data_IF_818620588817
#
_entry.id   IF_818620588817
#
_cell.length_a   1.000
_cell.length_b   1.000
_cell.length_c   1.000
_cell.angle_alpha   90.00
_cell.angle_beta   90.00
_cell.angle_gamma   90.00
#
_symmetry.space_group_name_H-M   'P 1'
#
loop_
_entity.id
_entity.type
_entity.pdbx_description
1 polymer ?
#
# COMPACT_ATOMS: atom_id res chain seq x y z
N UNK A 1 -5.04 -10.79 -2.71
CA UNK A 1 -4.60 -12.28 -2.03
C UNK A 1 -3.59 -11.75 -0.65
N UNK A 2 -3.51 -12.45 0.22
CA UNK A 2 -2.58 -11.98 1.64
C UNK A 2 -1.76 -13.19 1.86
N UNK A 3 -0.62 -12.85 2.76
CA UNK A 3 0.08 -13.75 3.36
C UNK A 3 -0.54 -14.77 4.35
N UNK A 4 0.11 -15.72 4.31
CA UNK A 4 -0.87 -16.99 5.28
C UNK A 4 -0.55 -16.43 6.78
N UNK A 5 0.11 -15.97 7.09
CA UNK A 5 0.72 -15.72 8.61
C UNK A 5 0.32 -13.81 8.91
N UNK A 6 -0.18 -13.85 10.58
CA UNK A 6 -0.24 -12.52 10.75
C UNK A 6 1.31 -11.87 10.84
N UNK A 7 1.35 -10.53 10.64
CA UNK A 7 1.88 -9.83 10.50
C UNK A 7 2.35 -8.79 11.88
N UNK A 8 3.39 -8.70 12.73
CA UNK A 8 3.70 -7.45 13.32
C UNK A 8 3.70 -6.02 12.90
N UNK A 9 2.78 -5.37 13.25
CA UNK A 9 2.83 -3.92 12.60
C UNK A 9 3.07 -3.21 14.26
N UNK A 10 2.51 -3.32 15.09
CA UNK A 10 3.32 -2.43 16.41
C UNK A 10 2.83 -3.46 17.25
N UNK A 11 4.16 -3.64 18.76
CA UNK A 11 4.23 -4.39 19.85
C UNK A 11 2.75 -3.42 21.04
N UNK A 12 2.36 -4.63 21.75
CA UNK A 12 1.06 -3.65 22.67
C UNK A 12 1.83 -3.65 23.62
N UNK A 13 3.05 -4.23 24.32
CA UNK A 13 3.54 -3.72 25.46
C UNK A 13 4.75 -2.60 25.25
N UNK A 14 5.08 -2.55 24.56
CA UNK A 14 5.88 -1.44 24.47
C UNK A 14 5.54 -0.26 23.51
N UNK A 15 4.53 -0.39 22.82
CA UNK A 15 3.70 0.80 21.69
C UNK A 15 4.88 1.10 20.75
N UNK A 16 5.60 0.20 20.32
CA UNK A 16 7.17 0.26 19.16
C UNK A 16 6.09 -0.12 18.23
N UNK A 17 6.01 0.47 17.04
CA UNK A 17 5.33 0.52 15.49
C UNK A 17 6.69 -0.03 14.87
N UNK A 18 6.61 -1.25 13.82
CA UNK A 18 7.25 -1.53 13.00
C UNK A 18 7.52 -0.53 11.76
N UNK A 19 9.09 -0.65 11.13
CA UNK A 19 9.11 0.04 9.99
C UNK A 19 9.11 -1.47 9.24
N UNK A 20 8.57 -0.75 7.36
CA UNK A 20 8.62 -2.04 6.64
C UNK A 20 8.95 -1.59 5.67
N UNK A 21 9.30 -2.62 4.67
CA UNK A 21 9.97 -2.76 3.18
C UNK A 21 9.12 -3.60 2.54
N UNK A 22 8.77 -3.44 1.29
CA UNK A 22 8.58 -4.53 0.34
C UNK A 22 8.94 -4.02 -0.92
N UNK A 23 8.76 -4.73 -2.17
CA UNK A 23 9.50 -5.00 -3.30
C UNK A 23 8.75 -5.86 -4.21
N UNK A 24 7.95 -5.71 -4.92
CA UNK A 24 7.43 -6.24 -6.01
C UNK A 24 7.49 -5.88 -7.56
N UNK A 25 7.24 -7.35 -8.90
CA UNK A 25 7.31 -6.70 -9.91
C UNK A 25 5.81 -7.37 -10.26
N UNK A 26 5.10 -6.49 -11.05
CA UNK A 26 3.59 -6.89 -11.82
C UNK A 26 3.40 -6.64 -13.08
N UNK A 27 2.67 -6.65 -13.64
CA UNK A 27 1.81 -6.68 -14.77
C UNK A 27 0.01 -6.12 -14.40
N UNK A 28 -0.41 -5.07 -15.35
CA UNK A 28 -1.59 -4.70 -15.67
C UNK A 28 -1.70 -5.67 -17.09
N UNK A 29 -2.48 -5.65 -17.38
CA UNK A 29 -2.66 -6.28 -18.63
C UNK A 29 -3.90 -6.20 -19.12
N UNK A 30 -4.40 -5.63 -20.19
CA UNK A 30 -5.40 -5.39 -20.82
C UNK A 30 -6.11 -6.14 -21.95
N UNK A 31 -7.00 -7.17 -21.80
CA UNK A 31 -6.90 -8.30 -23.41
C UNK A 31 -7.08 -7.14 -24.63
N UNK A 32 -8.21 -6.37 -24.40
CA UNK A 32 -8.87 -6.02 -25.97
C UNK A 32 -8.31 -4.22 -26.19
N UNK A 33 -7.39 -3.85 -25.26
CA UNK A 33 -7.00 -2.22 -25.13
C UNK A 33 -8.50 -1.21 -25.31
N UNK A 34 -9.37 -1.57 -25.30
CA UNK A 34 -10.55 -0.50 -25.21
C UNK A 34 -10.84 0.43 -23.91
N UNK A 35 -11.25 -1.01 -22.79
CA UNK A 35 -11.24 -0.14 -21.81
C UNK A 35 -10.82 -0.95 -20.45
N UNK A 36 -10.21 -0.13 -19.68
CA UNK A 36 -9.57 -0.65 -18.54
C UNK A 36 -10.03 -0.37 -17.47
N UNK A 37 -9.55 -1.04 -16.15
CA UNK A 37 -9.91 -0.50 -14.72
C UNK A 37 -10.29 -1.85 -13.76
N UNK A 38 -10.01 -1.86 -12.35
CA UNK A 38 -9.72 -0.83 -12.02
C UNK A 38 -8.61 -0.24 -11.30
N UNK A 39 -7.93 -1.34 -11.11
CA UNK A 39 -6.09 -1.78 -10.65
C UNK A 39 -6.01 -2.37 -9.48
N UNK A 40 -5.10 -2.27 -8.92
CA UNK A 40 -4.43 -3.26 -7.74
C UNK A 40 -3.91 -2.33 -6.67
N UNK A 41 -4.01 -2.35 -5.64
CA UNK A 41 -3.34 -2.34 -4.47
C UNK A 41 -2.04 -3.49 -3.52
N UNK A 42 -1.12 -2.80 -2.85
CA UNK A 42 -0.55 -3.23 -1.80
C UNK A 42 -1.57 -2.61 -0.73
N UNK A 43 -1.62 -3.87 0.19
CA UNK A 43 -2.27 -3.23 1.71
C UNK A 43 -1.82 -4.07 2.99
N UNK A 44 -2.23 -3.26 4.00
CA UNK A 44 -2.33 -3.63 5.50
C UNK A 44 -3.52 -3.06 5.63
N UNK A 45 -4.38 -4.59 6.06
CA UNK A 45 -5.18 -4.53 7.00
C UNK A 45 -5.39 -5.56 8.18
N UNK A 46 -6.74 -5.51 8.72
CA UNK A 46 -6.92 -6.72 10.36
C UNK A 46 -6.75 -7.79 9.46
N UNK A 47 -5.94 -8.94 10.34
CA UNK A 47 -5.52 -10.51 10.30
C UNK A 47 -7.06 -11.16 11.11
N UNK A 48 -7.40 -12.15 10.53
CA UNK A 48 -7.22 -12.59 8.96
C UNK A 48 -8.03 -11.51 8.25
N UNK A 49 -7.41 -11.47 6.68
CA UNK A 49 -7.40 -11.03 5.81
C UNK A 49 -9.18 -11.22 4.88
N UNK A 50 -9.96 -10.54 4.66
CA UNK A 50 -11.02 -10.87 4.12
C UNK A 50 -11.26 -9.99 2.84
N UNK A 51 -12.80 -10.35 2.24
CA UNK A 51 -12.84 -9.31 1.29
C UNK A 51 -14.28 -8.98 1.82
N UNK A 52 -14.47 -7.51 2.02
CA UNK A 52 -15.78 -7.24 2.15
C UNK A 52 -16.87 -7.61 1.83
N UNK A 53 -17.66 -7.75 2.25
CA UNK A 53 -19.42 -7.76 1.37
C UNK A 53 -19.82 -6.55 0.78
N UNK A 54 -20.24 -7.05 -0.54
CA UNK A 54 -20.42 -6.27 -1.56
C UNK A 54 -19.58 -5.53 -2.43
N UNK A 55 -18.20 -5.45 -2.25
CA UNK A 55 -17.25 -4.38 -2.55
C UNK A 55 -17.50 -4.14 -4.45
N UNK A 56 -17.22 -2.63 -4.64
CA UNK A 56 -17.06 -2.13 -6.14
C UNK A 56 -16.35 -2.27 -6.28
N UNK A 57 -15.65 -2.41 -7.96
CA UNK A 57 -14.76 -2.46 -8.54
C UNK A 57 -13.70 -1.14 -8.10
N UNK A 58 -14.20 -0.24 -8.33
CA UNK A 58 -13.59 0.82 -8.12
C UNK A 58 -12.80 1.32 -6.53
N UNK A 59 -13.19 -0.04 -5.58
CA UNK A 59 -12.64 0.06 -4.61
C UNK A 59 -11.64 -1.29 -4.30
N UNK A 60 -11.04 -1.35 -5.24
CA UNK A 60 -10.23 -3.09 -5.18
C UNK A 60 -10.55 -3.81 -4.34
N UNK A 61 -11.73 -4.18 -3.89
CA UNK A 61 -12.04 -5.20 -2.85
C UNK A 61 -11.54 -4.85 -1.47
N UNK A 62 -11.28 -3.54 -1.40
CA UNK A 62 -10.85 -2.94 0.10
C UNK A 62 -11.88 -2.31 0.93
N UNK A 63 -12.92 -2.25 0.38
CA UNK A 63 -13.98 -1.59 1.03
C UNK A 63 -15.26 -1.93 0.96
N UNK A 64 -16.44 -2.25 1.70
CA UNK A 64 -17.76 -2.85 1.54
C UNK A 64 -18.47 -1.77 0.78
N UNK A 65 -19.38 -1.90 -0.14
CA UNK A 65 -20.53 -0.98 -0.75
C UNK A 65 -19.65 0.06 -1.60
N UNK A 66 -19.90 1.24 -1.16
CA UNK A 66 -19.94 2.07 -2.38
C UNK A 66 -18.74 3.37 -2.37
N UNK A 67 -17.14 2.95 -2.83
CA UNK A 67 -15.90 3.50 -3.05
C UNK A 67 -16.51 5.26 -2.41
N UNK A 68 -16.84 5.83 -2.67
CA UNK A 68 -17.17 7.13 -2.67
C UNK A 68 -16.95 7.32 -0.66
N UNK A 69 -17.25 6.00 -0.13
CA UNK A 69 -17.17 6.14 1.24
C UNK A 69 -15.71 5.57 1.62
N UNK A 70 -15.51 6.22 3.13
CA UNK A 70 -14.35 5.43 3.63
C UNK A 70 -14.45 4.26 4.81
N UNK A 71 -13.81 3.23 4.63
CA UNK A 71 -14.21 2.12 5.23
C UNK A 71 -14.29 2.00 6.82
N UNK A 72 -14.60 1.28 7.22
CA UNK A 72 -15.03 1.02 8.85
C UNK A 72 -14.37 0.15 9.69
N UNK A 73 -14.49 0.46 10.78
CA UNK A 73 -13.89 -1.30 11.61
C UNK A 73 -12.99 -1.41 11.07
N UNK A 74 -13.60 -2.95 10.77
CA UNK A 74 -12.86 -4.32 9.85
C UNK A 74 -12.40 -3.51 8.54
N UNK A 75 -12.70 -3.21 8.17
CA UNK A 75 -12.67 -2.58 6.45
C UNK A 75 -11.61 -1.48 6.75
N UNK A 76 -10.74 -0.87 7.91
CA UNK A 76 -9.68 -0.14 7.80
C UNK A 76 -8.59 -0.81 7.32
N UNK A 77 -7.91 0.21 6.31
CA UNK A 77 -6.66 -0.37 5.82
C UNK A 77 -5.70 0.66 5.66
N UNK A 78 -4.25 0.42 4.92
CA UNK A 78 -3.14 1.12 4.76
C UNK A 78 -3.04 0.61 3.38
N UNK A 79 -3.36 1.48 2.20
CA UNK A 79 -2.86 0.87 1.38
C UNK A 79 -2.03 1.95 0.24
N UNK A 80 -1.51 1.56 -1.04
CA UNK A 80 -1.09 1.72 -1.86
C UNK A 80 -1.78 1.09 -3.27
N UNK A 81 -2.33 1.94 -4.00
CA UNK A 81 -2.83 2.15 -5.38
C UNK A 81 -2.40 2.27 -6.35
N UNK A 82 -2.35 1.35 -7.34
CA UNK A 82 -1.73 1.44 -8.86
C UNK A 82 -3.12 1.56 -9.72
N UNK A 83 -3.94 2.87 -9.81
CA UNK A 83 -5.24 3.04 -10.03
C UNK A 83 -4.64 3.28 -12.20
N UNK A 84 -5.78 2.44 -12.67
CA UNK A 84 -6.02 2.44 -14.08
C UNK A 84 -6.79 2.90 -14.99
N UNK A 85 -7.90 3.59 -13.68
CA UNK A 85 -9.46 4.00 -14.10
C UNK A 85 -9.64 5.64 -13.49
N UNK A 86 -10.19 6.52 -14.13
CA UNK A 86 -10.30 8.03 -14.02
C UNK A 86 -11.98 7.56 -13.29
N UNK A 87 -11.87 8.04 -11.86
CA UNK A 87 -12.94 8.09 -10.99
C UNK A 87 -13.19 8.97 -10.62
N UNK A 88 -14.89 9.60 -11.51
CA UNK A 88 -14.78 11.06 -11.39
C UNK A 88 -14.93 11.48 -9.42
N UNK A 89 -15.24 10.97 -8.61
CA UNK A 89 -15.48 10.63 -6.69
C UNK A 89 -14.04 10.76 -6.62
N UNK A 90 -12.95 10.55 -6.86
CA UNK A 90 -11.70 10.66 -6.26
C UNK A 90 -11.16 12.25 -5.79
N UNK A 91 -10.93 12.64 -4.62
CA UNK A 91 -10.55 13.26 -4.09
C UNK A 91 -9.16 13.89 -3.05
N UNK A 92 -8.16 14.51 -3.98
CA UNK A 92 -8.51 15.63 -5.53
C UNK A 92 -8.03 14.44 -6.65
N UNK A 93 -8.87 14.53 -7.52
CA UNK A 93 -9.00 13.77 -8.70
C UNK A 93 -7.19 13.93 -9.60
N UNK A 94 -7.15 12.67 -9.81
CA UNK A 94 -5.14 12.57 -10.51
C UNK A 94 -5.53 12.79 -11.92
N UNK A 95 -4.72 12.89 -12.70
CA UNK A 95 -4.59 12.98 -14.20
C UNK A 95 -4.34 11.34 -14.86
N UNK A 96 -5.85 10.96 -14.79
CA UNK A 96 -5.71 9.41 -15.41
C UNK A 96 -4.78 8.74 -14.43
N UNK A 97 -4.27 7.54 -14.72
CA UNK A 97 -3.37 6.13 -14.26
C UNK A 97 -2.86 7.21 -13.34
N UNK A 98 -2.64 6.52 -12.08
CA UNK A 98 -1.98 7.12 -11.24
C UNK A 98 -1.75 5.84 -9.95
N UNK A 99 -0.71 6.45 -9.26
CA UNK A 99 -0.56 5.83 -7.98
C UNK A 99 -0.65 6.46 -6.51
N UNK A 100 -1.26 5.61 -5.86
CA UNK A 100 -1.42 6.64 -4.03
C UNK A 100 -1.63 5.65 -2.97
N UNK A 101 -1.98 6.78 -1.60
CA UNK A 101 -1.07 6.08 -0.35
C UNK A 101 -3.02 6.66 0.01
N UNK A 102 -3.68 5.16 0.40
CA UNK A 102 -4.90 5.44 0.58
C UNK A 102 -4.95 5.00 2.17
N UNK A 103 -5.75 5.54 2.79
CA UNK A 103 -5.98 5.34 4.68
C UNK A 103 -7.73 5.16 4.76
N UNK A 104 -8.13 3.69 4.94
CA UNK A 104 -8.99 3.71 4.81
C UNK A 104 -10.37 4.14 3.48
N UNK A 105 -9.70 5.37 2.96
CA UNK A 105 -10.66 5.65 1.51
C UNK A 105 -9.76 5.33 0.65
N UNK A 106 -10.25 5.07 -0.25
CA UNK A 106 -10.07 5.56 -2.00
C UNK A 106 -10.61 6.74 -2.45
N UNK A 107 -11.21 6.94 -2.23
CA UNK A 107 -11.95 8.48 -2.96
C UNK A 107 -11.21 9.22 -2.31
N UNK A 108 -10.56 9.46 -1.02
CA UNK A 108 -9.38 10.53 -0.57
C UNK A 108 -8.59 9.84 -0.24
N UNK A 109 -7.41 9.73 -1.04
CA UNK A 109 -6.22 9.53 -1.14
C UNK A 109 -5.64 10.38 -0.16
N UNK A 110 -4.38 9.96 0.60
CA UNK A 110 -3.75 11.32 0.90
C UNK A 110 -2.90 11.98 0.32
N UNK A 111 -2.54 11.08 -0.92
CA UNK A 111 -1.40 11.99 -1.66
C UNK A 111 -0.74 10.99 -2.99
N UNK A 112 -1.66 11.70 -3.86
CA UNK A 112 -1.47 10.79 -5.68
C UNK A 112 -0.22 11.26 -6.28
N UNK A 113 0.48 10.36 -7.54
CA UNK A 113 0.89 10.83 -8.83
C UNK A 113 0.34 10.34 -9.65
N UNK A 114 0.21 10.82 -11.00
CA UNK A 114 -0.07 10.56 -11.90
C UNK A 114 0.82 10.14 -12.84
N UNK A 115 0.95 8.62 -13.66
CA UNK A 115 1.85 8.27 -14.52
C UNK A 115 1.88 8.28 -15.55
N UNK A 116 2.61 9.08 -16.63
CA UNK A 116 2.72 8.90 -17.68
C UNK A 116 3.88 8.07 -18.80
N UNK A 117 3.37 7.00 -18.48
CA UNK A 117 4.07 6.31 -19.48
C UNK A 117 2.99 4.96 -20.13
N UNK A 118 3.90 4.27 -21.16
CA UNK A 118 2.98 3.30 -21.84
C UNK A 118 2.58 1.87 -20.89
N UNK A 119 1.36 1.91 -20.61
CA UNK A 119 0.60 0.88 -20.38
C UNK A 119 1.04 -0.48 -20.71
N UNK A 120 1.83 -0.53 -21.04
CA UNK A 120 2.40 -2.36 -21.75
C UNK A 120 3.62 -2.29 -21.04
N UNK A 121 3.69 -3.75 -19.64
CA UNK A 121 5.31 -4.32 -19.59
C UNK A 121 5.12 -4.54 -18.12
N UNK A 122 6.47 -5.09 -17.91
CA UNK A 122 6.61 -5.43 -16.21
C UNK A 122 6.73 -4.31 -15.45
N UNK A 123 6.28 -3.77 -14.24
CA UNK A 123 6.41 -2.87 -13.73
C UNK A 123 7.28 -3.42 -12.18
N UNK A 124 8.19 -2.63 -11.64
CA UNK A 124 8.97 -2.68 -10.17
C UNK A 124 8.19 -1.89 -9.65
N UNK A 125 7.80 -1.96 -8.01
CA UNK A 125 7.40 -1.30 -6.99
C UNK A 125 7.82 -1.47 -5.33
N UNK A 126 8.60 -0.21 -5.06
CA UNK A 126 9.08 -0.57 -3.61
C UNK A 126 8.30 0.42 -2.68
N UNK A 127 7.96 -0.38 -1.98
CA UNK A 127 7.55 0.95 -0.36
C UNK A 127 8.25 0.72 0.59
N UNK A 128 8.21 1.55 1.54
CA UNK A 128 8.84 1.59 2.71
C UNK A 128 7.84 2.43 3.89
N UNK A 129 7.83 2.11 4.94
CA UNK A 129 7.40 3.03 5.50
C UNK A 129 8.62 2.90 6.83
N UNK A 130 8.68 3.79 7.54
CA UNK A 130 9.65 4.43 8.34
C UNK A 130 8.84 5.25 9.61
N UNK A 131 8.99 4.32 10.55
CA UNK A 131 8.17 4.19 12.07
C UNK A 131 8.81 5.59 12.89
N UNK A 132 10.25 6.43 12.56
CA UNK A 132 10.76 7.58 13.00
C UNK A 132 9.87 8.46 12.44
N UNK A 133 9.76 8.72 11.26
CA UNK A 133 9.57 9.84 10.45
C UNK A 133 7.75 9.75 10.32
N UNK A 134 7.39 8.63 10.39
CA UNK A 134 5.85 8.16 9.68
C UNK A 134 5.58 8.23 8.22
N UNK A 135 7.00 8.05 7.07
CA UNK A 135 6.99 8.52 5.92
C UNK A 135 6.24 7.16 5.18
N UNK A 136 5.79 7.14 4.75
CA UNK A 136 5.03 5.36 3.69
C UNK A 136 5.72 6.72 2.27
N UNK A 137 6.68 5.80 1.53
CA UNK A 137 6.78 6.20 0.53
C UNK A 137 6.63 5.19 -0.70
N UNK A 138 6.06 5.30 -1.62
CA UNK A 138 6.03 4.63 -2.99
C UNK A 138 6.69 4.62 -4.14
N UNK A 139 7.59 4.14 -5.14
CA UNK A 139 7.81 4.18 -6.04
C UNK A 139 7.56 2.66 -7.17
N UNK A 140 7.20 3.55 -8.00
CA UNK A 140 7.08 2.76 -9.08
C UNK A 140 8.40 3.13 -10.79
N UNK A 141 8.39 1.55 -11.21
CA UNK A 141 9.22 2.26 -12.69
C UNK A 141 8.80 0.69 -13.67
N UNK A 142 8.92 0.93 -14.82
CA UNK A 142 9.15 -0.14 -15.75
C UNK A 142 10.32 -0.89 -15.66
N UNK A 143 10.34 -2.01 -15.42
CA UNK A 143 11.04 -3.62 -15.94
C UNK A 143 12.15 -3.52 -17.54
N UNK A 144 11.23 -3.36 -18.11
CA UNK A 144 11.35 -3.12 -19.53
C UNK A 144 9.99 -2.48 -20.13
N UNK A 145 10.54 -0.47 -21.04
CA UNK A 145 9.88 -0.14 -21.08
C UNK A 145 9.16 -0.54 -22.96
N UNK A 146 8.72 -0.07 -23.11
CA UNK A 146 8.30 -0.47 -24.80
C UNK A 146 8.98 1.23 -25.37
N UNK A 147 9.96 0.79 -26.05
CA UNK A 147 10.98 1.43 -27.10
C UNK A 147 12.27 1.46 -26.70
N UNK A 148 13.25 2.41 -27.08
CA UNK A 148 14.72 2.44 -26.54
C UNK A 148 15.05 3.71 -25.23
N UNK A 149 13.65 4.23 -24.96
CA UNK A 149 13.39 5.59 -23.17
C UNK A 149 12.90 4.73 -22.38
N UNK A 150 13.78 4.34 -21.60
CA UNK A 150 13.92 3.88 -20.13
C UNK A 150 12.75 5.61 -19.57
N UNK A 151 11.55 4.95 -19.07
CA UNK A 151 10.64 6.35 -18.35
C UNK A 151 11.50 6.29 -17.11
N UNK A 152 11.23 7.51 -16.56
CA UNK A 152 11.85 7.75 -14.86
C UNK A 152 10.95 7.24 -14.11
N UNK A 153 11.38 6.36 -12.68
CA UNK A 153 10.65 6.30 -12.19
C UNK A 153 9.54 7.57 -11.51
N UNK A 154 8.11 7.06 -10.93
CA UNK A 154 7.38 7.97 -10.23
C UNK A 154 6.99 6.99 -9.04
N UNK A 155 7.13 8.79 -8.05
CA UNK A 155 6.79 8.20 -6.61
C UNK A 155 5.76 8.95 -6.01
N UNK A 156 5.36 8.81 -5.25
CA UNK A 156 4.01 9.09 -4.34
C UNK A 156 4.64 9.06 -2.58
N UNK A 157 4.50 9.57 -1.85
CA UNK A 157 4.52 9.94 -0.44
C UNK A 157 4.06 10.86 0.54
N UNK A 158 4.08 9.96 1.61
CA UNK A 158 2.93 10.72 2.40
C UNK A 158 3.16 10.40 3.98
N UNK A 159 3.27 11.48 4.79
CA UNK A 159 3.21 11.40 6.15
C UNK A 159 2.58 10.69 6.85
N UNK A 160 2.21 8.99 7.42
CA UNK A 160 0.63 9.09 8.05
C UNK A 160 0.72 8.94 9.62
N UNK A 161 -0.36 9.38 9.97
CA UNK A 161 -1.03 9.61 11.48
C UNK A 161 -0.43 8.17 11.93
N UNK A 162 -0.80 7.99 13.34
CA UNK A 162 -0.26 6.59 14.15
C UNK A 162 -1.01 5.48 13.38
N UNK A 163 -0.28 4.52 12.95
CA UNK A 163 -1.10 3.01 12.46
C UNK A 163 -2.05 2.54 13.71
N UNK A 164 -1.26 2.53 14.96
CA UNK A 164 -2.31 2.01 16.00
C UNK A 164 -3.58 2.50 16.36
N UNK A 165 -3.63 3.68 15.98
CA UNK A 165 -5.26 4.41 16.14
C UNK A 165 -6.64 3.94 14.82
N UNK A 166 -5.41 2.78 13.84
CA UNK A 166 -6.26 2.75 13.27
C UNK A 166 -6.24 0.73 12.24
N UNK A 167 -5.09 0.41 12.87
CA UNK A 167 -4.61 -0.91 12.77
C UNK A 167 -4.54 -1.88 13.66
N UNK A 168 -4.77 -3.25 14.34
CA UNK A 168 -4.40 -3.93 15.12
C UNK A 168 -2.95 -4.23 15.35
N UNK A 169 -2.49 -4.45 16.31
CA UNK A 169 -0.83 -4.99 16.63
C UNK A 169 -0.53 -5.92 15.45
N UNK A 170 -1.13 -6.65 14.41
CA UNK A 170 -1.03 -7.67 14.01
C UNK A 170 -1.79 -7.20 12.44
N UNK A 171 -0.93 -7.57 11.36
CA UNK A 171 -1.85 -7.18 10.07
C UNK A 171 -2.16 -8.35 9.27
N UNK A 172 -3.07 -8.33 8.21
CA UNK A 172 -2.41 -9.15 7.25
C UNK A 172 -1.92 -8.46 6.36
N UNK A 173 -1.20 -8.80 5.77
CA UNK A 173 -0.02 -7.80 4.10
C UNK A 173 -0.84 -8.37 2.91
N UNK A 174 -0.65 -7.95 2.11
CA UNK A 174 -1.29 -8.26 0.65
C UNK A 174 -0.93 -7.46 -0.84
N UNK A 175 -2.19 -7.90 -1.22
CA UNK A 175 -2.15 -7.45 -2.91
C UNK A 175 -4.04 -7.19 -3.06
N UNK A 176 -4.90 -6.22 -3.40
CA UNK A 176 -6.29 -6.78 -3.80
C UNK A 176 -6.01 -6.27 -5.24
N UNK A 177 -7.47 -6.55 -5.72
CA UNK A 177 -7.74 -5.83 -6.88
C UNK A 177 -9.04 -6.18 -7.33
N UNK A 178 -9.81 -5.19 -7.60
CA UNK A 178 -11.08 -5.80 -8.30
C UNK A 178 -11.23 -5.20 -10.20
N UNK A 179 -12.26 -5.69 -10.86
CA UNK A 179 -12.77 -5.29 -12.10
C UNK A 179 -13.74 -4.94 -11.78
N UNK A 180 -14.58 -3.77 -12.59
CA UNK A 180 -15.75 -3.34 -12.56
C UNK A 180 -16.59 -3.34 -13.94
N UNK A 181 -16.50 -1.86 -14.41
CA UNK A 181 -17.57 -2.05 -15.96
C UNK A 181 -16.62 -2.68 -16.81
N UNK A 182 -15.43 -2.37 -16.72
CA UNK A 182 -14.09 -2.60 -17.09
C UNK A 182 -13.50 -4.08 -16.89
N UNK A 183 -12.40 -4.72 -17.59
CA UNK A 183 -11.62 -5.88 -17.25
C UNK A 183 -10.39 -5.39 -17.73
N UNK A 184 -9.23 -6.27 -16.68
CA UNK A 184 -8.02 -6.22 -16.90
C UNK A 184 -7.59 -7.08 -15.72
N UNK A 185 -6.14 -8.11 -15.82
CA UNK A 185 -5.31 -8.71 -15.25
C UNK A 185 -4.25 -8.53 -15.08
N UNK A 186 -4.35 -8.04 -13.29
CA UNK A 186 -3.62 -7.85 -12.34
C UNK A 186 -2.78 -9.39 -12.00
N UNK A 187 -1.27 -9.25 -12.52
CA UNK A 187 -0.32 -10.61 -12.38
C UNK A 187 0.80 -9.64 -11.29
N UNK A 188 1.24 -10.24 -10.37
CA UNK A 188 2.10 -10.15 -9.20
C UNK A 188 3.55 -11.41 -9.68
N UNK A 189 4.29 -11.19 -10.36
CA UNK A 189 5.57 -11.94 -10.71
C UNK A 189 6.23 -12.65 -9.45
N UNK A 190 6.54 -11.17 -8.54
CA UNK A 190 7.43 -11.48 -7.49
C UNK A 190 7.20 -10.78 -6.48
N UNK A 191 7.39 -11.21 -5.07
CA UNK A 191 7.30 -10.38 -3.96
C UNK A 191 8.30 -10.59 -2.98
N UNK A 192 8.79 -9.79 -2.34
CA UNK A 192 9.44 -9.27 -1.07
C UNK A 192 8.73 -8.59 0.40
N UNK A 193 9.09 -8.66 1.72
CA UNK A 193 8.37 -8.22 2.44
C UNK A 193 9.50 -8.22 3.60
N UNK A 194 9.49 -7.22 4.12
CA UNK A 194 10.01 -7.06 5.31
C UNK A 194 9.35 -6.07 6.37
N UNK A 195 9.51 -6.50 7.70
CA UNK A 195 9.14 -5.64 8.85
C UNK A 195 10.08 -6.67 10.13
N UNK A 196 10.48 -5.04 10.61
CA UNK A 196 11.55 -4.52 12.06
C UNK A 196 10.56 -3.71 12.82
N UNK A 197 10.21 -4.21 13.95
CA UNK A 197 10.46 -3.65 15.22
C UNK A 197 11.71 -3.25 15.56
N UNK A 198 11.61 -1.92 16.01
CA UNK A 198 13.09 -1.19 16.53
C UNK A 198 13.01 -1.91 17.66
N UNK A 199 14.54 -2.35 17.68
CA UNK A 199 14.82 -2.98 18.84
C UNK A 199 14.66 -1.87 20.32
N UNK A 200 14.41 -2.57 21.44
CA UNK A 200 14.21 -1.49 22.33
C UNK A 200 15.60 -1.07 22.95
N UNK A 201 15.48 0.31 22.72
CA UNK A 201 16.95 0.73 23.04
C UNK A 201 17.98 -0.05 24.37
N UNK A 202 18.87 -0.32 24.27
CA UNK A 202 19.41 -0.53 25.00
C UNK A 202 19.67 -0.37 26.12
N UNK A 203 18.95 -0.51 27.45
CA UNK A 203 18.62 0.20 29.09
C UNK A 203 20.53 0.23 29.45
N UNK A 204 21.23 1.29 29.01
CA UNK A 204 22.27 1.72 29.30
C UNK A 204 21.62 1.47 31.29
N UNK A 205 22.43 0.63 31.67
CA UNK A 205 22.36 0.14 32.83
C UNK A 205 23.40 1.06 33.63
N UNK A 206 23.19 2.32 34.07
CA UNK A 206 23.74 3.22 34.89
C UNK A 206 24.84 2.29 35.47
N UNK A 207 25.80 3.05 35.40
CA UNK A 207 27.69 2.01 36.12
C UNK A 207 27.33 2.76 37.73
N UNK A 208 27.08 2.36 38.42
CA UNK A 208 26.88 2.91 39.67
C UNK A 208 27.99 2.94 39.96
N UNK A 209 27.98 4.18 40.57
CA UNK A 209 29.15 4.91 41.28
C UNK A 209 29.50 4.26 42.25
N UNK A 210 30.88 3.43 42.16
CA UNK A 210 31.56 2.77 43.36
C UNK A 210 32.39 3.90 44.07
N UNK A 211 32.17 4.95 45.29
CA UNK A 211 32.93 5.64 46.08
C UNK A 211 33.39 4.78 46.74
N UNK A 212 34.85 4.78 46.85
CA UNK A 212 35.57 4.08 48.69
C UNK A 212 36.96 4.22 48.12
N UNK A 213 37.61 5.71 48.82
CA UNK A 213 38.07 5.61 49.41
C UNK A 213 39.75 5.72 48.47
#
# INVERSE_FOLDING_TARGET
MSYGRAVPLWDRATNEVASFATEFAFKIVTPDNVARGDGMAFFLSSYPSRVPPNPSGQSFGLIAGDADHAGDGPDRFIAVEFDTYDDTFERPRPAGDHIGIDVSSVADSINTTSLNFSRNGAMRASITFDNVTRMLVATVQFTEPPGSRSAPPVQVSAKLGDPRALLPSEVAVGFSTANGATFQLDQILSWSFNSTLASPHPVVKGTQQRLSL
#
